data_IF_649333243259
#
_entry.id   IF_649333243259
#
_cell.length_a   1.000
_cell.length_b   1.000
_cell.length_c   1.000
_cell.angle_alpha   90.00
_cell.angle_beta   90.00
_cell.angle_gamma   90.00
#
_symmetry.space_group_name_H-M   'P 1'
#
loop_
_entity.id
_entity.type
_entity.pdbx_description
1 polymer ?
#
# COMPACT_ATOMS: atom_id res chain seq x y z
N UNK A 1 16.27 -4.29 -31.28
CA UNK A 1 16.48 -2.43 -31.79
C UNK A 1 17.20 -1.55 -31.91
N UNK A 2 18.47 -1.62 -30.42
CA UNK A 2 19.44 -0.98 -30.29
C UNK A 2 20.57 -1.10 -31.25
N UNK A 3 20.48 -2.83 -31.57
CA UNK A 3 21.39 -2.91 -32.77
C UNK A 3 21.34 -2.50 -34.55
N UNK A 4 20.51 -2.06 -34.68
CA UNK A 4 19.86 -1.82 -35.87
C UNK A 4 19.38 -0.32 -35.80
N UNK A 5 19.31 0.47 -34.95
CA UNK A 5 18.58 1.98 -35.31
C UNK A 5 19.22 2.75 -33.59
N UNK A 6 19.32 4.12 -34.22
CA UNK A 6 19.41 4.65 -32.63
C UNK A 6 17.95 5.01 -32.07
N UNK A 7 17.75 4.25 -30.94
CA UNK A 7 16.59 4.09 -29.71
C UNK A 7 17.07 5.14 -29.06
N UNK A 8 15.77 6.17 -28.39
CA UNK A 8 16.05 6.77 -26.83
C UNK A 8 15.11 6.07 -25.96
N UNK A 9 15.59 5.61 -24.62
CA UNK A 9 14.64 5.74 -23.77
C UNK A 9 13.95 6.00 -22.89
N UNK A 10 13.17 6.25 -23.08
CA UNK A 10 12.20 7.16 -21.95
C UNK A 10 11.68 6.61 -20.77
N UNK A 11 11.72 7.47 -19.59
CA UNK A 11 10.98 6.51 -18.50
C UNK A 11 9.88 6.89 -17.74
N UNK A 12 8.78 6.45 -17.68
CA UNK A 12 7.57 6.81 -17.31
C UNK A 12 7.81 6.90 -15.86
N UNK A 13 6.90 7.66 -15.31
CA UNK A 13 6.47 7.81 -14.04
C UNK A 13 6.11 6.50 -12.95
N UNK A 14 5.71 5.60 -13.30
CA UNK A 14 5.54 4.35 -13.32
C UNK A 14 6.96 3.38 -12.70
N UNK A 15 7.77 3.22 -13.70
CA UNK A 15 9.33 3.10 -14.08
C UNK A 15 9.80 3.49 -12.94
N UNK A 16 10.01 4.61 -12.30
CA UNK A 16 10.50 5.19 -11.21
C UNK A 16 10.09 4.83 -9.71
N UNK A 17 8.67 4.67 -9.76
CA UNK A 17 8.46 3.49 -8.58
C UNK A 17 9.07 2.09 -8.43
N UNK A 18 9.01 1.61 -9.59
CA UNK A 18 9.68 -0.32 -9.90
C UNK A 18 10.93 0.08 -9.55
N UNK A 19 11.78 1.15 -9.87
CA UNK A 19 13.89 1.21 -9.64
C UNK A 19 13.06 1.13 -7.85
N UNK A 20 12.47 2.52 -7.66
CA UNK A 20 12.49 2.94 -6.45
C UNK A 20 12.82 1.38 -5.37
N UNK A 21 11.39 0.88 -5.79
CA UNK A 21 11.14 -0.35 -4.91
C UNK A 21 12.34 -1.48 -5.06
N UNK A 22 12.89 -1.53 -6.31
CA UNK A 22 14.09 -2.69 -6.23
C UNK A 22 15.36 -2.13 -5.45
N UNK A 23 15.46 -0.67 -5.63
CA UNK A 23 16.70 0.05 -4.35
C UNK A 23 16.07 -0.18 -2.79
N UNK A 24 14.86 -1.25 -2.44
CA UNK A 24 14.49 -1.29 -1.16
C UNK A 24 13.96 0.15 -0.36
N UNK A 25 13.15 0.93 -1.03
CA UNK A 25 12.97 2.12 -1.02
C UNK A 25 11.24 1.41 -0.40
N UNK A 26 10.79 1.60 1.11
CA UNK A 26 9.31 1.26 1.63
C UNK A 26 8.28 1.60 0.93
N UNK A 27 8.54 2.72 0.75
CA UNK A 27 7.59 4.27 -0.18
C UNK A 27 7.24 3.09 -1.46
N UNK A 28 8.01 2.73 -2.21
CA UNK A 28 7.86 2.53 -3.74
C UNK A 28 7.59 1.42 -3.47
N UNK A 29 8.29 0.14 -2.54
CA UNK A 29 7.71 -1.49 -2.35
C UNK A 29 6.02 -1.25 -2.19
N UNK A 30 5.88 -0.47 -1.20
CA UNK A 30 4.46 -0.39 -0.69
C UNK A 30 3.70 0.11 -2.01
N UNK A 31 3.90 1.09 -2.49
CA UNK A 31 2.84 1.42 -3.56
C UNK A 31 2.59 0.49 -4.79
N UNK A 32 3.88 -0.31 -5.32
CA UNK A 32 4.05 -1.16 -6.14
C UNK A 32 3.17 -2.30 -5.87
N UNK A 33 3.24 -3.01 -5.10
CA UNK A 33 2.50 -3.70 -4.31
C UNK A 33 0.95 -3.68 -3.86
N UNK A 34 0.80 -2.38 -3.74
CA UNK A 34 -0.79 -1.94 -3.76
C UNK A 34 -1.68 -2.17 -5.10
N UNK A 35 -0.15 -1.19 -6.09
CA UNK A 35 -0.92 -1.33 -7.66
C UNK A 35 -1.34 -2.97 -7.73
N UNK A 36 -0.54 -3.51 -7.70
CA UNK A 36 -0.84 -4.50 -8.06
C UNK A 36 -1.99 -5.66 -7.27
N UNK A 37 -2.02 -5.18 -6.58
CA UNK A 37 -3.19 -5.58 -5.46
C UNK A 37 -4.40 -5.21 -6.04
N UNK A 38 -4.55 -3.75 -6.37
CA UNK A 38 -6.20 -2.90 -6.38
C UNK A 38 -6.16 -3.57 -8.18
N UNK A 39 -5.58 -4.07 -8.95
CA UNK A 39 -5.66 -4.15 -9.75
C UNK A 39 -5.29 -5.99 -10.38
N UNK A 40 -5.37 -6.59 -9.51
CA UNK A 40 -5.35 -8.23 -9.61
C UNK A 40 -4.73 -8.88 -10.02
N UNK A 41 -3.38 -8.10 -9.84
CA UNK A 41 -1.81 -8.88 -10.36
C UNK A 41 -0.74 -8.86 -10.13
N UNK A 42 -1.06 -9.51 -8.83
CA UNK A 42 0.11 -10.07 -7.27
C UNK A 42 0.84 -11.31 -7.77
N UNK A 43 0.39 -11.78 -8.55
CA UNK A 43 0.77 -13.12 -9.17
C UNK A 43 2.12 -12.47 -10.00
N UNK A 44 2.33 -11.11 -11.15
CA UNK A 44 3.56 -10.80 -11.41
C UNK A 44 4.56 -10.39 -10.49
N UNK A 45 4.61 -10.28 -9.29
CA UNK A 45 5.21 -10.28 -8.40
C UNK A 45 5.69 -11.20 -8.16
N UNK A 46 4.83 -12.73 -7.53
CA UNK A 46 5.39 -13.97 -7.22
C UNK A 46 6.04 -15.03 -8.31
N UNK A 47 5.53 -14.83 -9.44
CA UNK A 47 5.73 -15.77 -10.37
C UNK A 47 7.02 -14.83 -11.55
N UNK A 48 6.08 -13.80 -11.89
CA UNK A 48 7.36 -12.62 -12.22
C UNK A 48 8.77 -12.41 -11.62
N UNK A 49 9.04 -11.98 -11.16
CA UNK A 49 9.71 -11.60 -9.96
C UNK A 49 10.74 -12.35 -8.73
N UNK A 50 9.64 -13.33 -8.61
CA UNK A 50 10.26 -14.41 -7.35
C UNK A 50 9.60 -13.65 -5.89
N UNK A 51 8.82 -12.71 -5.92
CA UNK A 51 8.87 -11.99 -4.56
C UNK A 51 7.52 -12.61 -3.71
N UNK A 52 8.04 -13.42 -2.68
CA UNK A 52 7.50 -14.42 -1.54
C UNK A 52 6.56 -12.99 -0.96
N UNK A 53 5.06 -12.84 -1.36
CA UNK A 53 4.21 -12.05 -0.43
C UNK A 53 3.30 -12.85 0.34
N UNK A 54 3.03 -14.40 1.08
CA UNK A 54 2.71 -15.17 1.85
C UNK A 54 3.12 -14.09 3.22
N UNK A 55 3.77 -13.75 3.88
CA UNK A 55 3.70 -13.03 4.97
C UNK A 55 2.77 -12.05 5.09
N UNK A 56 2.53 -10.99 3.56
CA UNK A 56 1.87 -9.83 4.35
C UNK A 56 0.52 -11.14 3.68
N UNK A 57 0.22 -11.14 2.76
CA UNK A 57 -1.12 -12.52 2.67
C UNK A 57 -1.57 -12.96 4.28
N UNK A 58 -0.84 -13.51 4.69
CA UNK A 58 -0.83 -13.94 6.17
C UNK A 58 -1.82 -12.93 6.92
N UNK A 59 -0.86 -11.85 7.06
CA UNK A 59 -1.00 -10.83 7.51
C UNK A 59 -2.46 -9.94 8.01
N UNK A 60 -2.29 -9.74 6.20
CA UNK A 60 -3.77 -9.30 5.77
C UNK A 60 -5.24 -10.12 6.59
N UNK A 61 -5.07 -11.84 6.19
CA UNK A 61 -6.00 -12.79 6.55
C UNK A 61 -6.18 -12.19 8.23
N UNK A 62 -4.95 -12.89 8.83
CA UNK A 62 -5.57 -12.35 10.42
C UNK A 62 -6.03 -11.08 10.95
N UNK A 63 -5.56 -10.13 10.36
CA UNK A 63 -5.77 -8.83 10.79
C UNK A 63 -7.20 -7.97 9.85
N UNK A 64 -7.48 -8.54 8.82
CA UNK A 64 -8.85 -8.61 8.16
C UNK A 64 -9.73 -9.08 7.61
N UNK A 65 -9.65 -10.63 8.38
CA UNK A 65 -10.66 -11.76 7.68
C UNK A 65 -12.05 -11.32 7.95
N UNK A 66 -12.40 -11.06 8.87
CA UNK A 66 -14.17 -10.53 9.33
C UNK A 66 -13.85 -9.19 8.31
N UNK A 67 -12.82 -8.49 7.75
CA UNK A 67 -13.29 -7.09 7.35
C UNK A 67 -13.66 -7.76 5.72
N UNK A 68 -15.06 -6.73 5.47
CA UNK A 68 -15.18 -6.97 3.80
C UNK A 68 -14.49 -6.34 2.78
N UNK A 69 -13.78 -5.36 3.36
CA UNK A 69 -12.52 -4.84 2.24
C UNK A 69 -13.09 -3.51 1.49
N UNK A 70 -14.70 -3.39 1.79
CA UNK A 70 -15.47 -3.09 0.25
C UNK A 70 -14.62 -1.80 -0.38
N UNK A 71 -14.01 -0.66 0.28
CA UNK A 71 -13.25 0.06 -0.02
C UNK A 71 -11.59 -0.23 -1.01
N UNK A 72 -11.67 -1.63 -0.70
CA UNK A 72 -10.49 -2.00 -1.04
C UNK A 72 -10.63 -2.82 -2.83
N UNK A 73 -11.80 -2.86 -3.19
CA UNK A 73 -12.16 -3.33 -3.96
C UNK A 73 -11.29 -3.37 -5.24
N UNK A 74 -11.18 -4.52 -6.02
CA UNK A 74 -10.02 -4.30 -7.33
C UNK A 74 -11.16 -3.93 -8.41
N UNK A 75 -10.08 -3.38 -9.37
CA UNK A 75 -10.42 -2.44 -10.64
C UNK A 75 -10.88 -3.73 -12.05
N UNK A 76 -11.99 -3.93 -12.44
CA UNK A 76 -12.29 -4.24 -13.64
C UNK A 76 -11.61 -5.94 -13.81
N UNK A 77 -11.57 -6.87 -12.83
CA UNK A 77 -11.04 -8.30 -13.07
C UNK A 77 -12.09 -8.49 -13.46
N UNK A 78 -12.54 -9.32 -14.68
CA UNK A 78 -13.59 -10.78 -14.91
C UNK A 78 -12.93 -11.92 -14.69
N UNK A 79 -13.73 -12.55 -14.04
CA UNK A 79 -13.21 -14.18 -13.86
C UNK A 79 -12.18 -14.51 -12.93
N UNK A 80 -12.05 -13.69 -11.80
CA UNK A 80 -11.14 -13.99 -10.70
C UNK A 80 -12.12 -14.97 -9.76
N UNK A 81 -11.23 -15.66 -9.11
CA UNK A 81 -12.24 -16.38 -8.29
C UNK A 81 -12.71 -15.66 -6.70
N UNK A 82 -14.01 -15.88 -6.18
CA UNK A 82 -13.99 -14.64 -5.48
C UNK A 82 -13.46 -14.71 -3.96
N UNK A 83 -12.90 -16.12 -3.70
CA UNK A 83 -12.12 -16.26 -2.75
C UNK A 83 -11.03 -15.84 -2.62
N UNK A 84 -10.12 -15.63 -3.90
CA UNK A 84 -8.55 -14.76 -4.76
C UNK A 84 -9.26 -13.86 -4.72
N UNK A 85 -10.33 -12.54 -5.03
CA UNK A 85 -10.67 -11.76 -5.14
C UNK A 85 -10.72 -11.23 -3.63
N UNK A 86 -11.18 -11.60 -2.83
CA UNK A 86 -11.17 -11.11 -0.95
C UNK A 86 -9.87 -11.33 -0.45
N UNK A 87 -9.37 -12.48 -0.85
CA UNK A 87 -7.66 -12.52 -0.24
C UNK A 87 -7.07 -11.01 -1.43
N UNK A 88 -6.88 -10.65 -2.24
CA UNK A 88 -6.24 -9.38 -2.83
C UNK A 88 -6.91 -8.56 -2.23
N UNK A 89 -8.78 -7.89 -1.93
CA UNK A 89 -9.22 -6.92 -0.83
C UNK A 89 -8.22 -6.11 0.16
N UNK A 90 -7.63 -7.74 0.90
CA UNK A 90 -7.49 -7.64 2.05
C UNK A 90 -5.83 -7.31 1.92
N UNK A 91 -5.23 -7.78 1.42
CA UNK A 91 -3.97 -7.23 0.77
C UNK A 91 -3.63 -6.29 -0.01
N UNK A 92 -4.65 -5.83 -0.14
CA UNK A 92 -4.45 -4.03 -0.31
C UNK A 92 -5.36 -2.97 0.19
N UNK A 93 -5.87 -3.57 1.31
CA UNK A 93 -6.04 -2.52 3.12
C UNK A 93 -4.88 -2.87 3.17
N UNK A 94 -4.25 -3.86 3.36
CA UNK A 94 -2.79 -4.16 4.94
C UNK A 94 -1.74 -3.15 3.75
N UNK A 95 -1.90 -3.49 2.79
CA UNK A 95 -0.45 -2.92 2.26
C UNK A 95 -0.89 -1.07 2.21
N UNK A 96 -2.07 -0.88 1.77
CA UNK A 96 -2.54 0.69 1.81
C UNK A 96 -2.01 1.45 3.10
N UNK A 97 -2.76 0.62 4.06
CA UNK A 97 -2.06 1.10 5.03
C UNK A 97 -0.75 1.18 5.90
N UNK A 98 -0.15 0.07 5.51
CA UNK A 98 1.71 0.27 5.91
C UNK A 98 2.14 1.42 4.42
N UNK A 99 1.61 1.48 3.36
CA UNK A 99 1.63 2.73 2.95
C UNK A 99 1.72 4.33 3.26
N UNK A 100 0.70 4.24 4.12
CA UNK A 100 -0.09 5.71 4.57
C UNK A 100 0.98 5.83 5.92
N UNK A 101 1.47 4.63 6.67
CA UNK A 101 2.79 5.06 7.68
C UNK A 101 3.57 5.36 6.88
N UNK A 102 4.61 4.47 6.08
CA UNK A 102 5.63 5.22 5.24
C UNK A 102 5.54 6.32 5.16
N UNK A 103 4.62 6.54 4.10
CA UNK A 103 4.60 8.17 3.49
C UNK A 103 4.65 9.53 4.74
N UNK A 104 3.81 9.03 5.44
CA UNK A 104 3.76 9.94 7.05
C UNK A 104 4.81 10.07 7.52
N UNK A 105 5.60 9.02 8.29
CA UNK A 105 7.31 9.09 8.43
C UNK A 105 7.97 9.87 7.43
N UNK A 106 8.34 9.42 6.09
CA UNK A 106 8.72 10.14 4.97
C UNK A 106 8.41 11.62 5.44
N UNK A 107 7.31 12.50 5.39
CA UNK A 107 6.76 13.33 5.19
C UNK A 107 6.90 14.14 6.36
N UNK A 108 7.07 13.56 7.83
CA UNK A 108 7.76 13.96 9.04
C UNK A 108 8.98 14.04 9.23
N UNK A 109 9.78 13.58 8.25
CA UNK A 109 11.63 13.41 8.18
C UNK A 109 11.46 14.47 7.06
N UNK A 110 10.90 14.85 5.86
CA UNK A 110 10.98 15.32 4.12
C UNK A 110 10.15 16.84 4.69
N UNK A 111 10.41 18.00 5.90
CA UNK A 111 9.50 18.92 5.67
C UNK A 111 10.01 19.94 4.70
N UNK A 112 10.91 19.48 3.81
CA UNK A 112 11.69 20.57 2.83
C UNK A 112 10.61 20.06 1.56
N UNK A 113 9.56 19.27 1.57
CA UNK A 113 8.65 18.71 0.52
C UNK A 113 7.47 19.18 0.52
N UNK A 114 7.09 20.29 1.29
CA UNK A 114 5.67 20.38 1.74
C UNK A 114 4.73 19.68 1.73
N UNK A 115 4.60 18.85 2.46
CA UNK A 115 3.89 17.57 1.23
C UNK A 115 2.83 17.32 2.67
N UNK A 116 2.80 18.28 4.44
CA UNK A 116 2.07 17.39 5.16
C UNK A 116 0.63 17.53 4.98
N UNK A 117 -0.18 18.05 4.57
CA UNK A 117 -1.46 17.91 3.67
C UNK A 117 -1.64 16.61 3.52
N UNK A 118 -0.84 15.84 2.55
CA UNK A 118 -0.58 14.84 2.19
C UNK A 118 -1.05 13.50 3.91
N UNK A 119 -0.07 14.01 4.36
CA UNK A 119 -0.21 12.76 5.77
C UNK A 119 -1.98 12.80 6.31
N UNK A 120 -2.34 11.77 5.90
CA UNK A 120 -4.23 11.87 6.82
C UNK A 120 -4.28 11.11 7.62
N UNK A 121 -3.41 10.04 7.79
CA UNK A 121 -3.85 9.10 9.37
C UNK A 121 -4.28 10.17 10.91
N UNK A 122 -3.47 11.21 10.93
CA UNK A 122 -3.71 12.20 12.30
C UNK A 122 -4.59 12.59 12.15
N UNK A 123 -5.39 12.52 11.06
CA UNK A 123 -6.89 13.57 11.00
C UNK A 123 -8.16 12.91 10.81
N UNK A 124 -7.81 11.69 11.19
CA UNK A 124 -8.70 10.85 11.24
C UNK A 124 -9.45 10.46 12.92
N UNK A 125 -10.55 10.92 13.50
CA UNK A 125 -11.48 10.81 14.62
C UNK A 125 -11.88 9.29 14.59
N UNK A 126 -11.12 8.45 15.05
CA UNK A 126 -11.17 6.99 15.27
C UNK A 126 -12.41 6.43 15.83
N UNK A 127 -12.75 7.52 17.05
CA UNK A 127 -13.79 6.96 17.87
C UNK A 127 -15.35 7.78 16.94
N UNK A 128 -15.19 8.73 16.29
CA UNK A 128 -16.01 8.88 15.68
C UNK A 128 -16.00 8.59 13.89
N UNK A 129 -15.52 7.80 14.16
CA UNK A 129 -15.32 7.45 12.11
C UNK A 129 -15.37 8.63 11.58
N UNK A 130 -14.57 9.97 11.46
CA UNK A 130 -14.32 10.81 10.25
C UNK A 130 -13.44 11.10 10.02
N UNK A 131 -13.01 11.90 9.30
CA UNK A 131 -11.80 12.60 8.62
C UNK A 131 -12.22 14.34 8.53
N UNK A 132 -10.93 15.05 8.78
CA UNK A 132 -11.14 16.06 8.60
C UNK A 132 -9.83 16.80 7.68
N UNK A 133 -11.12 17.16 6.21
CA UNK A 133 -10.15 17.46 5.51
C UNK A 133 -10.42 19.25 5.16
N UNK A 134 -9.77 20.29 4.94
CA UNK A 134 -9.70 21.38 4.48
C UNK A 134 -10.73 22.12 5.67
N UNK A 135 -10.30 21.70 7.00
CA UNK A 135 -11.33 22.34 7.94
C UNK A 135 -13.14 22.06 7.58
N UNK A 136 -13.60 20.43 6.90
CA UNK A 136 -14.74 19.84 6.69
C UNK A 136 -14.27 18.46 7.12
N UNK A 137 -15.50 17.75 8.08
CA UNK A 137 -15.36 16.47 8.51
C UNK A 137 -16.46 15.93 7.72
N UNK A 138 -15.50 14.83 7.10
CA UNK A 138 -16.46 13.99 6.25
C UNK A 138 -16.40 12.72 7.08
N UNK A 139 -17.45 11.87 6.75
CA UNK A 139 -17.88 10.24 7.75
C UNK A 139 -16.73 9.08 6.92
N UNK A 140 -16.13 8.41 7.49
CA UNK A 140 -15.02 7.27 7.08
C UNK A 140 -16.16 6.46 6.69
N UNK A 141 -15.98 5.57 5.43
CA UNK A 141 -16.74 4.81 4.74
C UNK A 141 -16.35 3.32 5.53
N UNK A 142 -14.92 3.05 6.03
CA UNK A 142 -14.38 1.95 6.74
C UNK A 142 -13.48 2.95 7.96
N UNK A 143 -13.51 2.12 8.39
CA UNK A 143 -13.04 1.97 10.26
C UNK A 143 -12.74 1.39 10.72
N UNK A 144 -12.13 0.07 10.41
CA UNK A 144 -11.39 -0.55 10.40
C UNK A 144 -9.85 -0.59 10.60
N UNK A 145 -9.23 -0.01 11.17
CA UNK A 145 -8.26 0.25 11.25
C UNK A 145 -7.25 -0.39 12.60
N UNK A 146 -7.51 -1.48 12.88
CA UNK A 146 -6.75 -2.42 13.83
C UNK A 146 -5.13 -1.90 14.24
N UNK A 147 -4.41 -1.68 13.25
CA UNK A 147 -3.27 -1.66 13.37
C UNK A 147 -2.59 -0.13 13.32
N UNK A 148 -3.42 0.42 13.44
CA UNK A 148 -3.58 2.14 13.50
C UNK A 148 -3.36 2.90 15.19
N UNK A 149 -2.50 3.12 15.90
CA UNK A 149 -2.46 3.63 17.14
C UNK A 149 -2.83 5.29 16.90
N UNK A 150 -3.93 5.30 17.62
CA UNK A 150 -4.30 7.08 17.36
C UNK A 150 -3.28 7.56 18.03
N UNK A 151 -2.45 7.37 18.72
CA UNK A 151 -1.62 8.10 19.76
C UNK A 151 -0.73 8.82 18.75
N UNK A 152 -0.07 7.59 17.74
CA UNK A 152 1.29 7.95 16.67
C UNK A 152 0.87 6.95 15.47
N UNK A 153 -0.07 7.45 14.80
CA UNK A 153 -0.96 6.75 13.79
C UNK A 153 0.22 6.20 12.78
N UNK A 154 1.61 7.09 12.64
CA UNK A 154 2.27 6.43 11.84
C UNK A 154 3.67 5.13 11.91
N UNK A 155 3.38 5.06 13.60
CA UNK A 155 4.01 3.89 13.90
C UNK A 155 3.46 2.54 13.14
N UNK A 156 4.91 1.93 13.01
CA UNK A 156 4.44 0.61 12.56
C UNK A 156 4.24 -0.33 13.32
N UNK A 157 3.51 -1.44 13.37
CA UNK A 157 3.18 -2.63 14.60
C UNK A 157 4.83 -3.45 14.29
N UNK A 158 5.23 -4.58 15.04
CA UNK A 158 6.59 -5.24 14.86
C UNK A 158 6.30 -5.60 13.73
N UNK A 159 5.23 -6.46 13.35
CA UNK A 159 4.70 -7.12 12.02
C UNK A 159 5.05 -6.68 10.86
N UNK A 160 4.32 -5.41 10.98
CA UNK A 160 4.21 -4.81 9.51
C UNK A 160 5.86 -4.23 9.17
N UNK A 161 6.68 -3.87 10.63
CA UNK A 161 7.85 -3.21 10.41
C UNK A 161 9.14 -4.79 9.62
N UNK A 162 8.70 -5.82 10.34
CA UNK A 162 8.92 -7.21 10.01
C UNK A 162 8.50 -7.78 8.42
N UNK A 163 7.95 -7.66 7.86
CA UNK A 163 7.38 -7.54 6.64
C UNK A 163 7.89 -6.81 5.61
N UNK A 164 7.89 -5.43 5.96
CA UNK A 164 8.43 -4.36 5.04
C UNK A 164 10.23 -4.86 5.11
N UNK A 165 10.23 -5.30 6.26
CA UNK A 165 11.99 -5.71 6.04
C UNK A 165 12.28 -7.03 5.21
N UNK A 166 10.98 -7.99 5.13
CA UNK A 166 11.26 -9.14 3.99
C UNK A 166 11.04 -8.69 2.58
N UNK A 167 10.34 -8.06 2.33
CA UNK A 167 9.94 -7.21 1.17
C UNK A 167 11.01 -6.72 0.94
N UNK A 168 11.86 -5.65 1.56
CA UNK A 168 13.25 -5.15 1.27
C UNK A 168 14.55 -5.86 0.84
N UNK A 169 14.07 -7.39 1.34
CA UNK A 169 14.77 -7.97 0.96
C UNK A 169 14.79 -8.97 -0.61
N UNK A 170 13.97 -9.03 -0.73
CA UNK A 170 12.96 -9.70 -1.85
C UNK A 170 13.75 -9.10 -3.28
#
# INVERSE_FOLDING_TARGET
>A
LMSYHSVDIQWGNHDILWMGAAAGQWGCIANVIRICARYGNLDILEDGYGINLLPLAAFALRIYGDDPCICFRLKAVEGIDPDEMQMNMRIHKAISIIQFKVEGQIIRRQKAFHLENRALLHRIDFEKGTIELDGKKYPLLDTAFPTVDPKDPYAFTQEEEEIMKRLEKA
#
